data_IF_484176007830
#
_entry.id   IF_484176007830
#
_cell.length_a   1.000
_cell.length_b   1.000
_cell.length_c   1.000
_cell.angle_alpha   90.00
_cell.angle_beta   90.00
_cell.angle_gamma   90.00
#
_symmetry.space_group_name_H-M   'P 1'
#
loop_
_entity.id
_entity.type
_entity.pdbx_description
1 polymer ?
#
# COMPACT_ATOMS: atom_id res chain seq x y z
N UNK A 1 56.85 -7.06 25.79
CA UNK A 1 55.94 -5.82 24.82
C UNK A 1 55.79 -5.69 23.35
N UNK A 2 56.93 -6.62 22.55
CA UNK A 2 56.38 -7.17 21.40
C UNK A 2 54.96 -7.25 20.78
N UNK A 3 54.77 -8.59 21.06
CA UNK A 3 53.93 -10.10 21.22
C UNK A 3 52.38 -9.15 21.66
N UNK A 4 52.41 -7.99 22.15
CA UNK A 4 51.23 -7.51 23.13
C UNK A 4 51.15 -6.49 22.01
N UNK A 5 51.81 -5.46 21.30
CA UNK A 5 51.45 -4.66 20.15
C UNK A 5 50.86 -5.31 19.31
N UNK A 6 50.79 -6.54 18.76
CA UNK A 6 50.41 -7.28 17.86
C UNK A 6 49.12 -7.44 17.86
N UNK A 7 48.53 -8.02 19.27
CA UNK A 7 47.15 -8.43 20.08
C UNK A 7 46.64 -7.15 20.17
N UNK A 8 47.08 -5.80 20.57
CA UNK A 8 46.32 -5.06 20.39
C UNK A 8 45.70 -4.33 18.84
N UNK A 9 46.86 -4.57 18.23
CA UNK A 9 46.58 -4.42 16.42
C UNK A 9 45.63 -4.88 16.07
N UNK A 10 45.47 -6.46 16.39
CA UNK A 10 44.92 -7.39 15.91
C UNK A 10 43.06 -7.12 16.20
N UNK A 11 43.14 -6.92 17.73
CA UNK A 11 41.78 -6.46 17.85
C UNK A 11 41.29 -5.16 17.74
N UNK A 12 41.91 -4.20 17.09
CA UNK A 12 41.44 -3.48 16.80
C UNK A 12 41.38 -2.97 15.42
N UNK A 13 41.98 -4.19 14.23
CA UNK A 13 41.32 -4.25 13.06
C UNK A 13 40.37 -5.28 13.16
N UNK A 14 39.85 -5.91 14.35
CA UNK A 14 38.94 -7.06 14.54
C UNK A 14 37.59 -6.02 14.22
N UNK A 15 37.77 -5.09 15.43
CA UNK A 15 36.96 -3.99 15.95
C UNK A 15 36.51 -2.92 14.80
N UNK A 16 37.66 -2.73 13.86
CA UNK A 16 37.08 -1.90 12.66
C UNK A 16 36.16 -2.61 11.42
N UNK A 17 36.87 -3.78 11.47
CA UNK A 17 36.11 -4.62 10.76
C UNK A 17 34.56 -5.07 10.90
N UNK A 18 34.22 -4.93 11.75
CA UNK A 18 33.26 -5.41 12.71
C UNK A 18 31.99 -3.84 12.77
N UNK A 19 32.75 -2.85 12.91
CA UNK A 19 32.12 -1.73 12.76
C UNK A 19 31.62 -1.41 11.44
N UNK A 20 32.49 -1.95 10.44
CA UNK A 20 32.06 -1.52 9.21
C UNK A 20 31.01 -2.43 8.47
N UNK A 21 30.83 -3.56 8.78
CA UNK A 21 29.54 -4.78 9.03
C UNK A 21 28.49 -3.58 9.43
N UNK A 22 28.36 -3.30 10.65
CA UNK A 22 27.47 -2.77 11.14
C UNK A 22 26.83 -1.62 10.57
N UNK A 23 27.76 -0.67 10.15
CA UNK A 23 27.30 0.59 9.45
C UNK A 23 27.04 0.36 7.73
N UNK A 24 26.83 -0.94 7.38
CA UNK A 24 26.54 -1.32 6.23
C UNK A 24 25.27 -2.06 6.09
N UNK A 25 24.49 -1.91 7.33
CA UNK A 25 23.52 -3.21 7.21
C UNK A 25 22.23 -1.87 7.78
N UNK A 26 22.20 -0.01 7.67
CA UNK A 26 21.42 0.33 7.59
C UNK A 26 20.46 0.15 6.76
N UNK A 27 18.94 -0.52 6.92
CA UNK A 27 17.80 -1.00 6.42
C UNK A 27 17.72 0.36 5.19
N UNK A 28 17.73 0.64 3.70
CA UNK A 28 17.65 1.40 3.05
C UNK A 28 15.91 0.96 3.30
N UNK A 29 15.17 2.22 3.94
CA UNK A 29 13.67 1.87 3.69
C UNK A 29 13.20 3.11 2.23
N UNK A 30 13.08 2.17 1.52
CA UNK A 30 12.90 3.01 -0.58
C UNK A 30 11.72 3.77 0.15
N UNK A 31 10.39 3.50 0.77
CA UNK A 31 9.44 4.46 0.93
C UNK A 31 9.45 5.58 2.55
N UNK A 32 10.65 5.49 2.99
CA UNK A 32 11.09 6.50 4.07
C UNK A 32 9.57 7.74 3.88
N UNK A 33 9.25 8.98 4.30
CA UNK A 33 8.51 9.83 4.06
C UNK A 33 7.61 10.00 3.15
N UNK A 34 7.03 9.17 2.37
CA UNK A 34 5.99 8.48 1.42
C UNK A 34 4.54 8.15 2.44
N UNK A 35 3.23 8.98 1.94
CA UNK A 35 2.25 8.36 2.43
C UNK A 35 1.74 7.78 1.18
N UNK A 36 1.06 6.87 1.44
CA UNK A 36 0.65 6.41 0.72
C UNK A 36 -0.92 5.74 1.36
N UNK A 37 -2.17 6.04 0.12
CA UNK A 37 -3.55 5.49 0.61
C UNK A 37 -3.80 4.60 -0.34
N UNK A 38 -4.11 3.05 0.44
CA UNK A 38 -4.56 2.13 0.17
C UNK A 38 -5.91 2.02 0.61
N UNK A 39 -6.61 1.80 -0.74
CA UNK A 39 -8.53 1.74 -0.83
C UNK A 39 -8.46 0.03 -1.21
N UNK A 40 -9.96 -0.38 -0.17
CA UNK A 40 -10.14 -1.66 0.06
C UNK A 40 -11.76 -1.52 -1.17
N UNK A 41 -11.41 -1.34 -2.08
CA UNK A 41 -13.12 -1.73 -2.65
C UNK A 41 -14.24 -2.26 -2.40
N UNK A 42 -15.10 -1.96 -2.71
CA UNK A 42 -16.40 -2.39 -1.66
C UNK A 42 -16.52 -2.90 -0.36
N UNK A 43 -17.42 -3.16 0.21
CA UNK A 43 -17.65 -3.31 1.70
C UNK A 43 -18.75 -2.99 2.34
N UNK A 44 -19.02 -3.43 3.32
CA UNK A 44 -20.45 -3.54 4.45
C UNK A 44 -21.55 -3.81 3.62
N UNK A 45 -22.82 -3.20 2.77
CA UNK A 45 -23.48 -3.58 1.98
C UNK A 45 -23.30 -3.75 0.91
N UNK A 46 -22.22 -3.58 0.42
CA UNK A 46 -21.36 -3.84 -1.37
C UNK A 46 -20.75 -4.83 -1.34
N UNK A 47 -20.84 -6.50 -1.44
CA UNK A 47 -20.22 -7.55 -1.32
C UNK A 47 -19.06 -7.36 -2.60
N UNK A 48 -19.40 -6.73 -3.44
CA UNK A 48 -19.08 -6.70 -4.90
C UNK A 48 -19.12 -7.73 -5.54
N UNK A 49 -18.26 -8.53 -6.72
CA UNK A 49 -18.57 -9.82 -7.24
C UNK A 49 -18.48 -11.36 -6.22
N UNK A 50 -19.27 -12.28 -6.09
CA UNK A 50 -19.41 -12.80 -5.89
C UNK A 50 -19.24 -14.37 -6.26
N UNK A 51 -19.01 -15.30 -5.87
CA UNK A 51 -18.70 -16.52 -6.37
C UNK A 51 -19.03 -17.67 -5.42
N UNK A 52 -19.70 -18.21 -5.56
CA UNK A 52 -20.55 -19.21 -4.03
C UNK A 52 -20.60 -18.44 -2.63
N UNK A 53 -19.89 -18.59 -1.52
CA UNK A 53 -19.54 -17.57 -0.51
C UNK A 53 -18.30 -16.97 -0.38
N UNK A 54 -18.06 -16.92 -1.59
CA UNK A 54 -16.66 -15.80 -1.36
C UNK A 54 -17.17 -14.37 -2.32
N UNK A 55 -16.67 -13.50 -1.44
CA UNK A 55 -16.99 -12.05 -1.67
C UNK A 55 -15.89 -11.00 -2.14
N UNK A 56 -15.80 -10.38 -2.91
CA UNK A 56 -14.86 -9.73 -3.30
C UNK A 56 -14.22 -8.78 -2.40
N UNK A 57 -15.45 -7.96 -1.20
CA UNK A 57 -14.95 -7.05 -0.42
C UNK A 57 -14.23 -7.76 0.74
N UNK A 58 -14.12 -8.73 0.86
CA UNK A 58 -13.58 -9.93 2.05
C UNK A 58 -12.71 -9.74 1.27
N UNK A 59 -12.09 -10.35 0.76
CA UNK A 59 -10.79 -10.56 -0.20
C UNK A 59 -9.99 -8.95 -0.56
N UNK A 60 -10.93 -7.99 -1.20
CA UNK A 60 -10.25 -6.84 -1.23
C UNK A 60 -9.33 -6.33 0.44
N UNK A 61 -9.82 -6.73 1.36
CA UNK A 61 -9.80 -6.07 2.82
C UNK A 61 -7.91 -6.88 3.01
N UNK A 62 -8.57 -8.20 2.96
CA UNK A 62 -7.48 -8.70 3.23
C UNK A 62 -6.24 -8.49 2.62
N UNK A 63 -5.83 -8.58 1.11
CA UNK A 63 -5.01 -8.01 0.83
C UNK A 63 -4.57 -6.66 0.96
N UNK A 64 -6.01 -5.46 1.08
CA UNK A 64 -5.44 -4.30 0.90
C UNK A 64 -4.54 -4.16 2.50
N UNK A 65 -4.73 -4.86 3.74
CA UNK A 65 -4.12 -5.23 5.14
C UNK A 65 -2.81 -6.26 4.95
N UNK A 66 -2.57 -6.79 3.96
CA UNK A 66 -1.29 -7.25 3.38
C UNK A 66 -0.66 -6.02 2.99
N UNK A 67 -1.30 -5.46 2.00
CA UNK A 67 -0.40 -4.60 1.09
C UNK A 67 0.02 -3.34 2.15
N UNK A 68 -0.66 -2.73 3.13
CA UNK A 68 -0.15 -2.25 4.00
C UNK A 68 0.65 -2.44 4.82
N UNK A 69 0.74 -4.07 5.23
CA UNK A 69 1.74 -4.39 6.22
C UNK A 69 3.28 -4.57 5.24
N UNK A 70 3.27 -4.62 4.42
CA UNK A 70 4.03 -4.11 3.70
C UNK A 70 5.03 -3.05 3.19
N UNK A 71 4.20 -2.24 3.05
CA UNK A 71 4.68 -0.98 2.42
C UNK A 71 5.18 -0.17 3.84
N UNK A 72 4.26 -0.45 4.98
CA UNK A 72 4.98 -0.22 6.53
C UNK A 72 6.31 -0.72 6.98
N UNK A 73 6.87 -1.82 6.51
CA UNK A 73 7.88 -2.39 6.44
C UNK A 73 9.01 -1.67 5.31
N UNK A 74 8.55 -1.52 4.74
CA UNK A 74 9.46 -0.02 3.77
C UNK A 74 9.73 1.04 3.76
N UNK A 75 8.65 1.52 5.05
CA UNK A 75 8.74 2.94 5.56
C UNK A 75 7.58 3.93 5.06
N UNK A 76 7.32 3.27 4.82
CA UNK A 76 5.74 4.59 4.13
C UNK A 76 4.97 4.47 5.09
N UNK A 77 4.44 5.78 5.02
CA UNK A 77 3.38 6.16 6.19
C UNK A 77 2.15 5.65 5.20
N UNK A 78 1.07 4.47 6.10
CA UNK A 78 0.25 3.91 5.05
C UNK A 78 -1.12 4.72 5.74
N UNK A 79 -2.01 5.46 4.70
CA UNK A 79 -3.82 5.63 5.18
C UNK A 79 -4.41 4.57 4.30
N UNK A 80 -5.47 3.76 5.23
CA UNK A 80 -6.62 3.08 4.33
C UNK A 80 -7.74 3.43 4.39
N UNK A 81 -8.68 3.53 3.47
CA UNK A 81 -10.10 4.12 3.14
C UNK A 81 -10.70 3.36 4.29
N UNK A 82 -10.78 1.70 4.75
CA UNK A 82 -11.28 1.21 5.74
C UNK A 82 -10.43 0.01 6.34
N UNK A 83 -10.79 -0.40 7.46
CA UNK A 83 -9.66 -1.51 7.95
C UNK A 83 -10.75 -2.47 8.33
N UNK A 84 -11.82 -2.70 8.12
CA UNK A 84 -12.92 -3.63 8.62
C UNK A 84 -13.95 -3.33 7.15
N UNK A 85 -15.26 -4.48 7.75
CA UNK A 85 -16.02 -4.50 6.84
C UNK A 85 -17.38 -3.79 7.15
N UNK A 86 -17.27 -2.18 6.15
CA UNK A 86 -18.06 -1.09 6.43
C UNK A 86 -17.57 -0.71 4.81
N UNK A 87 -18.82 -0.05 4.48
CA UNK A 87 -18.51 1.40 3.45
C UNK A 87 -18.39 2.59 4.14
N UNK A 88 -18.26 3.38 3.16
CA UNK A 88 -17.87 4.86 4.26
C UNK A 88 -19.26 5.93 3.92
N UNK A 89 -20.56 5.33 2.91
CA UNK A 89 -21.63 5.70 3.18
C UNK A 89 -22.19 6.06 4.88
N UNK A 90 -22.49 7.54 4.22
CA UNK A 90 -23.27 8.05 5.83
C UNK A 90 -24.87 7.02 6.03
N UNK A 91 -24.62 6.69 7.59
CA UNK A 91 -26.04 5.96 7.78
C UNK A 91 -27.48 6.08 7.34
N UNK A 92 -27.26 7.40 7.09
CA UNK A 92 -28.68 7.76 6.49
C UNK A 92 -28.96 7.79 5.16
N UNK A 93 -27.90 7.46 4.18
CA UNK A 93 -27.95 7.93 3.35
C UNK A 93 -28.39 6.76 2.12
N UNK A 94 -29.58 7.59 1.71
CA UNK A 94 -30.70 7.43 0.57
C UNK A 94 -29.97 6.36 -0.67
N UNK A 95 -28.82 6.72 -0.95
CA UNK A 95 -27.65 6.41 -1.92
C UNK A 95 -26.43 5.67 -1.60
N UNK A 96 -26.42 4.65 -0.85
CA UNK A 96 -24.93 3.82 -0.13
C UNK A 96 -23.83 3.82 -1.13
N UNK A 97 -24.01 3.23 -2.35
CA UNK A 97 -22.79 3.12 -2.93
C UNK A 97 -22.54 4.64 -3.82
N UNK A 98 -23.38 5.41 -3.88
CA UNK A 98 -23.03 6.24 -4.59
C UNK A 98 -22.12 7.29 -3.71
N UNK A 99 -22.60 7.18 -2.60
CA UNK A 99 -22.09 8.13 -1.33
C UNK A 99 -20.72 7.49 -1.02
N UNK A 100 -20.37 6.40 -0.87
CA UNK A 100 -19.51 5.87 -0.36
C UNK A 100 -18.27 5.99 -1.78
N UNK A 101 -18.62 5.98 -3.16
CA UNK A 101 -18.01 6.52 -4.02
C UNK A 101 -17.58 7.51 -3.95
N UNK A 102 -18.40 8.73 -3.47
CA UNK A 102 -17.77 10.45 -3.36
C UNK A 102 -17.45 10.45 -1.95
N UNK A 103 -17.01 9.55 -0.90
CA UNK A 103 -16.27 9.91 -0.17
C UNK A 103 -14.97 8.85 -0.11
N UNK A 104 -15.08 7.99 -0.88
CA UNK A 104 -13.46 7.54 -1.42
C UNK A 104 -12.73 8.54 -2.53
N UNK A 105 -13.71 9.44 -3.71
CA UNK A 105 -13.04 10.05 -4.38
C UNK A 105 -12.32 11.58 -3.06
N UNK A 106 -13.35 12.10 -2.41
CA UNK A 106 -12.67 13.11 -1.33
C UNK A 106 -11.61 12.95 -0.21
N UNK A 107 -11.56 11.07 -0.30
CA UNK A 107 -10.00 10.62 0.23
C UNK A 107 -8.97 11.02 -0.44
N UNK A 108 -9.15 10.76 -1.25
CA UNK A 108 -8.02 11.03 -3.16
C UNK A 108 -7.71 12.51 -3.33
N UNK A 109 -8.61 12.90 -3.03
CA UNK A 109 -8.88 14.66 -3.13
C UNK A 109 -8.19 15.69 -2.30
N UNK A 110 -8.36 15.00 -1.40
CA UNK A 110 -7.49 15.61 0.21
C UNK A 110 -5.78 16.03 -0.15
N UNK A 111 -5.76 15.24 -0.89
CA UNK A 111 -4.30 15.32 -1.02
C UNK A 111 -2.89 15.08 -0.32
N UNK A 112 -3.34 14.43 0.95
CA UNK A 112 -2.38 14.04 1.82
C UNK A 112 -1.66 12.65 1.56
N UNK A 113 -1.71 12.15 0.16
CA UNK A 113 -0.67 11.15 -0.15
C UNK A 113 -0.39 11.17 -1.14
N UNK A 114 0.88 10.51 -1.38
CA UNK A 114 1.84 10.80 -2.44
C UNK A 114 1.44 9.76 -3.65
N UNK A 115 0.91 8.60 -2.52
CA UNK A 115 0.33 7.68 -4.32
C UNK A 115 -1.00 6.87 -3.75
N UNK A 116 -1.98 6.83 -4.35
CA UNK A 116 -3.28 6.36 -3.65
C UNK A 116 -3.24 5.00 -4.94
N UNK A 117 -3.62 3.40 -4.22
CA UNK A 117 -3.73 2.30 -4.62
C UNK A 117 -5.06 1.68 -4.10
N UNK A 118 -6.06 1.09 -5.24
CA UNK A 118 -6.98 0.63 -5.04
C UNK A 118 -7.01 -0.91 -5.50
N UNK A 119 -7.87 -1.37 -4.56
CA UNK A 119 -7.87 -2.61 -4.61
C UNK A 119 -8.72 -3.41 -4.76
N UNK A 120 -8.85 -4.01 -5.98
CA UNK A 120 -10.43 -4.90 -6.68
C UNK A 120 -9.87 -6.08 -6.95
N UNK A 121 -11.29 -7.00 -7.19
CA UNK A 121 -11.08 -8.09 -8.04
C UNK A 121 -12.13 -8.07 -9.51
N UNK A 122 -11.47 -8.10 -10.20
CA UNK A 122 -12.54 -8.15 -11.72
C UNK A 122 -12.81 -9.28 -11.55
N UNK A 123 -13.97 -9.65 -12.65
CA UNK A 123 -15.29 -10.27 -12.80
C UNK A 123 -15.77 -10.33 -13.81
N UNK A 124 -14.70 -11.66 -14.81
CA UNK A 124 -15.07 -11.52 -16.43
C UNK A 124 -16.31 -12.56 -16.50
N UNK A 125 -17.45 -12.33 -17.63
CA UNK A 125 -18.11 -13.76 -18.02
C UNK A 125 -17.11 -14.70 -18.27
N UNK A 126 -15.64 -14.19 -19.12
CA UNK A 126 -15.11 -15.48 -19.67
C UNK A 126 -13.55 -15.65 -18.52
N UNK A 127 -14.05 -17.26 -17.82
CA UNK A 127 -13.28 -17.66 -16.98
C UNK A 127 -11.61 -17.95 -17.56
N UNK A 128 -11.68 -18.05 -18.56
CA UNK A 128 -9.89 -17.91 -18.67
C UNK A 128 -9.55 -16.36 -18.74
N UNK A 129 -10.10 -15.39 -18.48
CA UNK A 129 -9.49 -14.43 -17.99
C UNK A 129 -8.84 -14.25 -16.64
N UNK A 130 -7.36 -13.89 -16.52
CA UNK A 130 -7.07 -14.28 -15.31
C UNK A 130 -5.71 -12.93 -15.38
N UNK A 131 -6.07 -12.11 -15.70
CA UNK A 131 -5.22 -11.15 -15.37
C UNK A 131 -5.40 -10.05 -14.28
N UNK A 132 -4.95 -10.02 -13.45
CA UNK A 132 -4.75 -8.76 -12.97
C UNK A 132 -4.72 -7.13 -13.24
N UNK A 133 -5.49 -6.72 -13.13
CA UNK A 133 -5.53 -5.29 -13.39
C UNK A 133 -5.17 -4.57 -12.00
N UNK A 134 -4.20 -3.28 -12.49
CA UNK A 134 -3.36 -2.45 -11.12
C UNK A 134 -3.84 -1.33 -11.89
N UNK A 135 -4.76 -0.13 -11.22
CA UNK A 135 -4.62 1.25 -11.83
C UNK A 135 -4.12 1.98 -10.26
N UNK A 136 -3.13 2.88 -10.76
CA UNK A 136 -2.58 3.91 -9.71
C UNK A 136 -2.53 5.28 -10.36
N UNK A 137 -2.45 6.00 -9.36
CA UNK A 137 -2.54 7.17 -9.84
C UNK A 137 -1.45 7.66 -9.03
N UNK A 138 -0.24 8.27 -9.78
CA UNK A 138 1.07 8.86 -8.87
C UNK A 138 0.49 10.77 -8.83
N UNK A 139 0.47 11.36 -7.82
CA UNK A 139 0.01 12.76 -7.43
C UNK A 139 1.34 13.64 -7.74
N UNK A 140 2.17 13.68 -8.33
CA UNK A 140 3.61 14.31 -8.47
C UNK A 140 2.97 16.05 -8.05
N UNK A 141 3.46 16.61 -7.33
CA UNK A 141 3.21 17.67 -6.55
C UNK A 141 3.05 19.10 -7.71
N UNK A 142 1.41 19.77 -7.64
CA UNK A 142 1.05 20.54 -8.89
C UNK A 142 0.89 20.71 -10.47
N UNK A 143 1.28 19.59 -11.11
CA UNK A 143 1.03 18.73 -12.15
C UNK A 143 -0.06 18.19 -12.62
N UNK A 144 -1.58 18.81 -12.08
CA UNK A 144 -2.69 17.95 -13.26
C UNK A 144 -2.24 17.98 -14.91
N UNK A 145 -1.78 17.03 -15.21
CA UNK A 145 -2.08 16.76 -16.63
C UNK A 145 -2.83 15.24 -16.45
N UNK A 146 -3.89 15.27 -16.80
CA UNK A 146 -4.50 13.77 -16.99
C UNK A 146 -4.07 12.92 -18.00
N UNK A 147 -3.21 12.12 -17.85
CA UNK A 147 -2.52 10.91 -18.13
C UNK A 147 -3.88 9.93 -18.69
N UNK A 148 -4.26 9.77 -19.02
CA UNK A 148 -5.71 8.87 -19.96
C UNK A 148 -4.99 7.94 -20.70
N UNK A 149 -4.24 6.74 -20.14
CA UNK A 149 -3.89 5.69 -21.04
C UNK A 149 -4.69 5.27 -21.77
N UNK A 150 -4.93 4.75 -22.73
CA UNK A 150 -5.71 4.11 -23.86
C UNK A 150 -6.07 2.94 -23.59
N UNK A 151 -7.83 2.20 -23.13
CA UNK A 151 -7.90 0.74 -23.22
C UNK A 151 -7.34 0.25 -24.45
N UNK A 152 -6.45 -0.80 -23.88
CA UNK A 152 -6.48 -1.49 -25.01
C UNK A 152 -7.07 -2.68 -24.42
#
# INVERSE_FOLDING_TARGET
>A
MKKMKWIILSCCLLAAMTGIHVFSAQSVMPLAGKTILVDSGHGGKDDGAQRGEVKEDEINLIIAQEVKAQLISQGANVLMTREDDRDLADADSENRKRDDMKKRVEFIECGFCDLFVSIHLNAYPDASVTCPTVFFRAQIGQIARHAQLPYA
#
